data_IF_582358506512
#
_entry.id   IF_582358506512
#
_cell.length_a   1.000
_cell.length_b   1.000
_cell.length_c   1.000
_cell.angle_alpha   90.00
_cell.angle_beta   90.00
_cell.angle_gamma   90.00
#
_symmetry.space_group_name_H-M   'P 1'
#
loop_
_entity.id
_entity.type
_entity.pdbx_description
1 polymer ?
#
# COMPACT_ATOMS: atom_id res chain seq x y z
N UNK A 1 2.34 -16.49 -24.39
CA UNK A 1 2.84 -16.06 -23.14
C UNK A 1 1.56 -14.67 -22.75
N UNK A 2 0.86 -14.53 -22.05
CA UNK A 2 0.01 -13.37 -21.37
C UNK A 2 1.08 -12.31 -21.54
N UNK A 3 0.95 -11.22 -21.35
CA UNK A 3 1.45 -9.59 -21.24
C UNK A 3 0.57 -9.31 -19.98
N UNK A 4 1.41 -8.68 -18.60
CA UNK A 4 0.77 -7.87 -17.54
C UNK A 4 0.85 -6.29 -17.83
N UNK A 5 -0.40 -6.15 -17.66
CA UNK A 5 -0.32 -4.23 -18.16
C UNK A 5 0.05 -3.52 -16.73
N UNK A 6 -0.48 -4.08 -15.34
CA UNK A 6 -0.05 -3.44 -14.28
C UNK A 6 0.39 -4.00 -13.38
N UNK A 7 1.12 -4.31 -12.06
CA UNK A 7 1.45 -4.47 -11.14
C UNK A 7 1.33 -3.92 -10.19
N UNK A 8 1.11 -4.12 -9.16
CA UNK A 8 0.42 -3.69 -7.66
C UNK A 8 1.25 -4.21 -6.19
N UNK A 9 0.62 -3.29 -5.23
CA UNK A 9 0.90 -3.87 -4.00
C UNK A 9 -0.47 -3.65 -3.11
N UNK A 10 -1.08 -4.69 -3.06
CA UNK A 10 -2.49 -4.78 -2.44
C UNK A 10 -2.76 -4.79 -0.67
N UNK A 11 -3.84 -4.74 -0.07
CA UNK A 11 -3.83 -4.93 1.06
C UNK A 11 -5.89 -4.80 0.86
N UNK A 12 -6.17 -5.85 1.97
CA UNK A 12 -7.50 -6.12 1.87
C UNK A 12 -7.43 -6.46 3.59
N UNK A 13 -9.24 -6.04 4.23
CA UNK A 13 -9.56 -6.23 5.48
C UNK A 13 -10.56 -7.18 5.18
N UNK A 14 -11.08 -7.84 5.76
CA UNK A 14 -12.80 -8.45 6.02
C UNK A 14 -13.10 -9.06 7.08
N UNK A 15 -14.15 -8.13 7.28
CA UNK A 15 -15.14 -8.59 8.28
C UNK A 15 -16.42 -9.36 8.00
N UNK A 16 -16.88 -9.77 9.08
CA UNK A 16 -17.84 -10.77 8.96
C UNK A 16 -19.42 -9.04 8.75
N UNK A 17 -20.38 -9.77 7.84
CA UNK A 17 -21.57 -8.73 8.25
C UNK A 17 -22.01 -8.25 9.54
N UNK A 18 -22.30 -7.12 9.90
CA UNK A 18 -22.69 -6.26 11.18
C UNK A 18 -21.65 -6.34 12.24
N UNK A 19 -20.00 -6.29 11.73
CA UNK A 19 -19.05 -6.39 12.41
C UNK A 19 -18.04 -5.14 12.18
N UNK A 20 -17.54 -4.40 13.36
CA UNK A 20 -17.16 -3.28 12.86
C UNK A 20 -15.67 -4.13 11.91
N UNK A 21 -15.58 -2.99 10.82
CA UNK A 21 -14.20 -3.66 10.67
C UNK A 21 -13.09 -3.27 11.22
N UNK A 22 -12.17 -3.94 10.70
CA UNK A 22 -10.67 -4.13 11.83
C UNK A 22 -9.65 -2.86 10.90
N UNK A 23 -8.77 -2.37 12.12
CA UNK A 23 -7.51 -1.95 11.76
C UNK A 23 -6.71 -2.23 10.98
N UNK A 24 -6.11 -1.77 10.19
CA UNK A 24 -5.67 -2.19 9.02
C UNK A 24 -3.70 -1.82 9.30
N UNK A 25 -2.76 -3.00 9.15
CA UNK A 25 -1.57 -2.48 9.65
C UNK A 25 -1.74 -2.32 11.31
N UNK A 26 -0.75 -0.79 11.71
CA UNK A 26 -0.47 -0.28 12.60
C UNK A 26 -1.42 0.65 13.10
N UNK A 27 -2.81 0.67 12.50
CA UNK A 27 -4.22 1.36 12.48
C UNK A 27 -3.97 2.62 11.90
N UNK A 28 -2.48 3.36 11.80
CA UNK A 28 -2.93 4.97 11.41
C UNK A 28 -3.11 4.84 10.18
N UNK A 29 -3.38 6.01 9.29
CA UNK A 29 -3.09 6.79 8.43
C UNK A 29 -1.59 7.28 7.88
N UNK A 30 -1.57 6.98 6.27
CA UNK A 30 -0.22 7.28 5.64
C UNK A 30 -0.30 8.72 6.56
N UNK A 31 0.99 8.96 7.32
CA UNK A 31 1.66 10.03 7.84
C UNK A 31 2.92 10.45 7.21
N UNK A 32 4.03 9.80 6.73
CA UNK A 32 5.23 10.25 6.54
C UNK A 32 6.18 9.78 7.65
N UNK A 33 5.43 9.27 8.52
CA UNK A 33 5.79 8.92 9.99
C UNK A 33 6.45 7.22 9.89
N UNK A 34 7.71 6.87 9.68
CA UNK A 34 8.11 5.63 8.91
C UNK A 34 7.70 4.52 9.92
N UNK A 35 8.04 5.01 11.44
CA UNK A 35 7.65 4.72 12.91
C UNK A 35 6.39 4.90 13.53
N UNK A 36 5.57 4.92 12.87
CA UNK A 36 4.46 5.23 12.95
C UNK A 36 3.26 4.60 11.89
N UNK A 37 3.02 4.65 11.06
CA UNK A 37 2.48 4.22 9.79
C UNK A 37 3.24 2.73 9.05
N UNK A 38 2.26 1.52 9.11
CA UNK A 38 2.59 0.53 8.26
C UNK A 38 3.08 1.07 6.68
N UNK A 39 4.32 0.09 6.46
CA UNK A 39 4.89 0.53 5.22
C UNK A 39 5.68 -0.59 4.67
N UNK A 40 5.67 -0.63 2.91
CA UNK A 40 6.53 -1.44 2.12
C UNK A 40 7.73 -0.32 2.01
N UNK A 41 8.66 -1.26 2.06
CA UNK A 41 10.04 -0.49 1.88
C UNK A 41 10.80 -1.19 0.49
N UNK A 42 11.63 -0.75 -0.20
CA UNK A 42 12.01 -1.10 -1.75
C UNK A 42 11.42 -1.78 -2.20
N UNK A 43 10.42 -1.40 -3.05
CA UNK A 43 9.73 -2.27 -3.41
C UNK A 43 9.98 -1.38 -5.14
N UNK A 44 9.47 -2.84 -5.63
CA UNK A 44 10.22 -3.09 -6.88
C UNK A 44 9.69 -4.22 -7.60
N UNK A 45 9.71 -4.63 -9.29
CA UNK A 45 9.10 -5.41 -9.70
C UNK A 45 10.11 -6.16 -11.00
N UNK A 46 9.86 -7.55 -11.35
CA UNK A 46 10.75 -7.82 -12.18
C UNK A 46 9.92 -8.07 -13.13
N UNK A 47 10.71 -8.28 -14.64
CA UNK A 47 9.89 -8.15 -15.87
C UNK A 47 9.87 -9.40 -16.97
N UNK A 48 10.95 -10.17 -15.88
CA UNK A 48 11.28 -11.30 -17.26
C UNK A 48 12.66 -12.16 -16.32
N UNK A 49 12.89 -13.39 -16.16
CA UNK A 49 13.82 -13.90 -15.84
C UNK A 49 15.02 -13.47 -15.62
N UNK A 50 15.87 -12.40 -15.48
CA UNK A 50 16.65 -12.17 -15.52
C UNK A 50 16.97 -11.84 -14.12
N UNK A 51 15.96 -11.31 -13.53
CA UNK A 51 16.30 -11.52 -11.81
C UNK A 51 16.32 -10.10 -11.92
N UNK A 52 16.20 -9.22 -12.50
CA UNK A 52 16.83 -7.67 -12.33
C UNK A 52 15.37 -6.83 -11.46
N UNK A 53 15.41 -6.43 -10.58
CA UNK A 53 14.49 -5.06 -10.17
C UNK A 53 14.15 -3.96 -10.85
N UNK A 54 13.53 -3.41 -11.10
CA UNK A 54 12.84 -2.29 -11.56
C UNK A 54 12.32 -1.72 -10.53
N UNK A 55 12.67 -0.60 -10.12
CA UNK A 55 11.72 0.56 -9.60
C UNK A 55 10.70 1.20 -10.03
N UNK A 56 9.43 1.48 -9.54
CA UNK A 56 7.96 2.16 -9.68
C UNK A 56 8.68 3.41 -10.18
N UNK A 57 7.85 3.51 -11.58
CA UNK A 57 8.03 5.12 -12.29
C UNK A 57 7.14 5.74 -11.52
N UNK A 58 7.66 6.89 -10.34
CA UNK A 58 6.54 7.89 -10.18
C UNK A 58 5.45 8.04 -10.41
N UNK A 59 5.49 8.86 -11.82
CA UNK A 59 4.72 9.31 -12.57
C UNK A 59 2.93 8.17 -12.83
N UNK A 60 3.57 7.05 -13.01
CA UNK A 60 2.99 5.73 -12.93
C UNK A 60 2.43 4.90 -12.02
N UNK A 61 2.58 5.50 -10.75
CA UNK A 61 1.84 4.80 -9.65
C UNK A 61 0.80 5.11 -9.51
N UNK A 62 -0.08 4.59 -8.73
CA UNK A 62 -1.37 5.02 -8.58
C UNK A 62 -1.93 4.45 -6.80
N UNK A 63 -2.42 5.11 -5.99
CA UNK A 63 -2.35 4.87 -4.91
C UNK A 63 -3.94 4.73 -5.27
N UNK A 64 -4.85 3.79 -4.39
CA UNK A 64 -6.58 3.48 -4.39
C UNK A 64 -6.58 2.93 -2.99
N UNK A 65 -7.76 3.15 -2.62
CA UNK A 65 -8.29 2.87 -1.73
C UNK A 65 -9.96 3.11 -1.54
N UNK A 66 -10.76 1.63 -1.32
CA UNK A 66 -12.11 1.48 -1.51
C UNK A 66 -12.87 2.55 -0.34
N UNK A 67 -12.12 2.66 0.81
CA UNK A 67 -13.03 3.16 1.54
C UNK A 67 -11.85 4.00 2.37
N UNK A 68 -11.91 5.37 1.71
CA UNK A 68 -10.83 6.16 1.88
C UNK A 68 -11.00 7.04 3.32
N UNK A 69 -11.97 7.18 3.48
CA UNK A 69 -12.34 7.17 5.43
C UNK A 69 -11.90 6.59 6.29
N UNK A 70 -11.46 5.59 5.76
CA UNK A 70 -10.76 4.49 7.04
C UNK A 70 -9.57 3.58 6.50
N UNK A 71 -9.56 3.55 5.58
CA UNK A 71 -8.30 3.05 5.03
C UNK A 71 -7.11 4.45 4.18
N UNK A 72 -5.83 4.32 4.22
CA UNK A 72 -5.31 5.08 3.20
C UNK A 72 -4.00 3.93 2.73
N UNK A 73 -3.59 4.67 1.43
CA UNK A 73 -2.40 3.82 0.95
C UNK A 73 -1.76 5.65 0.20
N UNK A 74 -0.81 5.71 0.42
CA UNK A 74 -0.02 6.45 -0.42
C UNK A 74 1.70 6.11 -0.44
N UNK A 75 1.85 6.36 -1.72
CA UNK A 75 3.79 6.08 -2.51
C UNK A 75 4.25 7.46 -1.86
N UNK A 76 5.05 7.15 -1.64
CA UNK A 76 6.26 8.50 -1.28
C UNK A 76 7.38 8.40 -2.12
N UNK A 77 7.57 7.45 -2.94
CA UNK A 77 9.26 7.52 -4.28
C UNK A 77 10.21 7.36 -3.03
N UNK A 78 11.25 7.17 -3.31
CA UNK A 78 12.52 6.66 -2.83
C UNK A 78 12.40 8.12 -1.74
N UNK A 79 12.64 7.51 -0.43
CA UNK A 79 12.50 7.82 0.89
C UNK A 79 14.12 8.04 1.43
N UNK A 80 15.36 7.52 0.47
CA UNK A 80 16.47 7.60 0.62
C UNK A 80 17.14 6.42 1.20
N UNK A 81 18.50 5.77 1.41
CA UNK A 81 19.34 4.25 1.63
C UNK A 81 18.24 3.50 2.42
N UNK A 82 17.84 3.97 3.40
CA UNK A 82 17.32 2.53 3.92
C UNK A 82 15.64 2.29 4.25
N UNK A 83 15.15 3.20 3.32
CA UNK A 83 13.75 2.84 2.88
C UNK A 83 13.55 2.46 1.34
N UNK A 84 14.23 3.55 0.93
CA UNK A 84 14.17 3.23 -1.36
C UNK A 84 12.61 3.90 -1.55
N UNK A 85 12.76 2.79 -2.57
CA UNK A 85 11.27 3.27 -2.97
C UNK A 85 10.08 2.43 -1.78
N UNK A 86 9.40 3.56 -1.28
CA UNK A 86 8.24 3.35 -0.18
C UNK A 86 6.95 3.67 -0.23
N UNK A 87 6.24 2.82 0.47
CA UNK A 87 4.70 3.43 0.39
C UNK A 87 3.69 2.71 1.76
N UNK A 88 3.22 4.03 2.23
CA UNK A 88 2.70 3.56 3.12
C UNK A 88 1.22 3.53 3.24
N UNK A 89 0.81 2.39 4.28
CA UNK A 89 -0.86 1.85 4.21
C UNK A 89 -1.61 1.91 5.80
N UNK A 90 -2.53 1.81 5.89
CA UNK A 90 -3.27 1.52 7.24
C UNK A 90 -4.61 2.40 7.36
N UNK A 91 -4.98 2.53 8.42
CA UNK A 91 -5.89 2.81 8.79
C UNK A 91 -7.01 2.28 10.25
N UNK A 92 -7.76 3.21 11.17
CA UNK A 92 -7.97 2.53 11.90
C UNK A 92 -9.20 1.83 12.01
N UNK A 93 -9.43 1.57 10.55
CA UNK A 93 -11.25 0.59 10.64
C UNK A 93 -12.53 1.47 11.50
N UNK A 94 -13.24 0.69 11.66
CA UNK A 94 -14.11 1.31 12.69
C UNK A 94 -15.30 0.65 11.88
N UNK A 95 -16.69 1.30 12.75
CA UNK A 95 -18.47 1.10 12.26
C UNK A 95 -18.60 1.69 10.72
N UNK A 96 -17.97 2.92 11.12
CA UNK A 96 -18.17 3.61 9.27
C UNK A 96 -17.42 2.87 8.02
N UNK A 97 -17.28 1.85 8.13
CA UNK A 97 -16.08 1.00 7.30
C UNK A 97 -16.61 0.24 6.62
N UNK A 98 -18.02 0.95 5.70
CA UNK A 98 -18.24 -0.45 5.04
C UNK A 98 -18.65 -0.76 3.93
N UNK A 99 -17.73 -1.35 3.00
CA UNK A 99 -17.78 -1.79 1.66
C UNK A 99 -18.53 -1.90 0.71
#
# INVERSE_FOLDING_TARGET
MGTAEFVGWAGLTVTPPGASSPSMGSGHFPDKDFVHACYFRNIGYQVDESQKYYEPNSDAVQAFSSASNCYGVEYYGDQGEELGQALQFGGPGGDNCHL
#
